data_IF_317000383699
#
_entry.id   IF_317000383699
#
_cell.length_a   1.000
_cell.length_b   1.000
_cell.length_c   1.000
_cell.angle_alpha   90.00
_cell.angle_beta   90.00
_cell.angle_gamma   90.00
#
_symmetry.space_group_name_H-M   'P 1'
#
loop_
_entity.id
_entity.type
_entity.pdbx_description
1 polymer ?
#
# COMPACT_ATOMS: atom_id res chain seq x y z
N UNK A 1 3.43 -13.96 12.22
CA UNK A 1 2.13 -13.52 11.72
C UNK A 1 1.48 -14.56 10.41
N UNK A 2 0.30 -15.48 10.74
CA UNK A 2 -0.56 -16.13 9.44
C UNK A 2 -1.50 -15.29 8.99
N UNK A 3 -0.46 -15.14 7.91
CA UNK A 3 -1.35 -14.70 6.73
C UNK A 3 -1.98 -15.32 5.64
N UNK A 4 -2.48 -16.53 6.20
CA UNK A 4 -3.46 -17.06 5.60
C UNK A 4 -4.24 -16.37 4.97
N UNK A 5 -4.43 -16.82 3.90
CA UNK A 5 -5.88 -16.03 3.13
C UNK A 5 -7.07 -16.61 3.55
N UNK A 6 -7.61 -16.45 4.69
CA UNK A 6 -8.99 -17.48 5.39
C UNK A 6 -9.62 -17.45 3.90
N UNK A 7 -10.50 -18.33 3.71
CA UNK A 7 -11.44 -18.42 2.39
C UNK A 7 -12.87 -17.21 2.29
N UNK A 8 -12.92 -16.47 3.40
CA UNK A 8 -13.75 -15.64 4.08
C UNK A 8 -13.16 -13.88 4.68
N UNK A 9 -12.03 -14.11 4.20
CA UNK A 9 -11.44 -12.57 4.97
C UNK A 9 -11.73 -11.50 4.02
N UNK A 10 -11.82 -11.49 2.35
CA UNK A 10 -12.28 -10.47 1.54
C UNK A 10 -14.05 -10.95 1.30
N UNK A 11 -14.67 -10.13 1.78
CA UNK A 11 -16.19 -10.02 1.43
C UNK A 11 -16.76 -9.09 0.41
N UNK A 12 -16.50 -9.28 -0.64
CA UNK A 12 -17.15 -8.39 -1.62
C UNK A 12 -18.64 -8.51 -1.56
N UNK A 13 -19.30 -7.35 -1.33
CA UNK A 13 -20.23 -6.96 -1.58
C UNK A 13 -20.56 -6.62 -3.47
N UNK A 14 -22.28 -6.01 -3.19
CA UNK A 14 -22.71 -5.32 -4.65
C UNK A 14 -21.63 -4.43 -5.18
N UNK A 15 -21.12 -3.98 -4.06
CA UNK A 15 -20.33 -2.42 -4.70
C UNK A 15 -18.69 -3.24 -4.74
N UNK A 16 -18.00 -1.95 -5.27
CA UNK A 16 -16.64 -2.76 -6.06
C UNK A 16 -15.69 -2.59 -4.69
N UNK A 17 -14.96 -3.50 -4.61
CA UNK A 17 -13.81 -3.23 -4.12
C UNK A 17 -12.79 -2.15 -4.18
N UNK A 18 -12.77 -1.05 -3.34
CA UNK A 18 -12.08 -0.23 -3.86
C UNK A 18 -10.67 -0.13 -3.17
N UNK A 19 -9.23 0.35 -3.71
CA UNK A 19 -8.11 0.20 -3.53
C UNK A 19 -7.22 1.18 -3.70
N UNK A 20 -7.15 1.93 -2.99
CA UNK A 20 -6.66 3.21 -2.70
C UNK A 20 -5.41 3.93 -2.34
N UNK A 21 -4.68 4.82 -2.39
CA UNK A 21 -3.45 5.08 -1.70
C UNK A 21 -2.74 5.90 -2.48
N UNK A 22 -1.06 6.05 -2.11
CA UNK A 22 -0.43 7.19 -2.74
C UNK A 22 0.39 6.00 -4.07
N UNK A 23 1.11 6.93 -4.53
CA UNK A 23 2.31 6.29 -5.98
C UNK A 23 3.33 5.58 -5.20
N UNK A 24 3.72 6.17 -3.97
CA UNK A 24 5.22 5.37 -3.11
C UNK A 24 4.90 5.20 -2.01
N UNK A 25 5.18 4.87 -1.07
CA UNK A 25 5.44 5.11 0.22
C UNK A 25 6.90 5.60 0.87
N UNK A 26 6.75 6.97 1.19
CA UNK A 26 7.56 8.04 1.48
C UNK A 26 7.93 7.87 2.75
N UNK A 27 6.91 7.81 3.68
CA UNK A 27 7.15 7.74 5.36
C UNK A 27 6.21 6.77 6.23
N UNK A 28 6.36 6.41 7.01
CA UNK A 28 4.94 5.93 8.37
C UNK A 28 4.46 6.56 8.62
N UNK A 29 4.31 8.06 8.92
CA UNK A 29 3.04 8.71 9.26
C UNK A 29 2.79 9.19 7.79
N UNK A 30 2.92 9.52 6.70
CA UNK A 30 2.44 9.35 5.79
C UNK A 30 1.28 8.12 5.49
N UNK A 31 1.99 7.30 5.51
CA UNK A 31 0.80 5.67 5.04
C UNK A 31 0.06 5.62 5.92
N UNK A 32 0.30 5.99 7.68
CA UNK A 32 -1.05 5.87 8.80
C UNK A 32 -1.93 6.87 8.01
N UNK A 33 -1.58 8.43 8.17
CA UNK A 33 -2.32 9.28 7.71
C UNK A 33 -3.13 9.15 6.24
N UNK A 34 -2.88 8.24 5.53
CA UNK A 34 -3.36 7.67 4.36
C UNK A 34 -4.68 6.54 4.90
N UNK A 35 -3.70 5.70 5.24
CA UNK A 35 -4.68 5.06 6.01
C UNK A 35 -6.60 5.34 6.24
N UNK A 36 -6.09 6.39 7.25
CA UNK A 36 -7.07 6.72 7.90
C UNK A 36 -7.99 7.76 7.08
N UNK A 37 -7.24 8.56 6.70
CA UNK A 37 -8.25 9.18 5.40
C UNK A 37 -9.12 8.16 4.75
N UNK A 38 -8.17 7.33 3.65
CA UNK A 38 -9.22 5.72 2.63
C UNK A 38 -9.95 4.95 3.40
N UNK A 39 -9.70 4.73 4.49
CA UNK A 39 -10.90 4.40 5.58
C UNK A 39 -12.51 5.24 5.57
N UNK A 40 -11.91 6.59 5.98
CA UNK A 40 -12.80 7.48 6.32
C UNK A 40 -14.21 7.52 5.19
N UNK A 41 -13.70 7.55 4.14
CA UNK A 41 -14.35 7.68 2.96
C UNK A 41 -15.12 6.34 2.12
N UNK A 42 -14.72 5.11 2.76
CA UNK A 42 -15.15 3.79 2.52
C UNK A 42 -14.02 3.02 1.88
N UNK A 43 -12.87 3.27 1.68
CA UNK A 43 -11.92 2.41 0.47
C UNK A 43 -11.60 0.76 1.29
N UNK A 44 -11.82 0.29 1.03
CA UNK A 44 -11.51 -1.04 0.94
C UNK A 44 -10.15 -1.76 1.67
N UNK A 45 -9.11 -1.33 1.12
CA UNK A 45 -7.87 -1.58 1.42
C UNK A 45 -6.81 -0.22 0.51
N UNK A 46 -6.22 0.08 1.60
CA UNK A 46 -4.88 0.85 1.23
C UNK A 46 -3.43 0.64 0.23
N UNK A 47 -3.11 1.04 -0.52
CA UNK A 47 -2.20 0.49 -1.19
C UNK A 47 -0.91 2.06 -1.02
N UNK A 48 0.51 1.11 -1.52
CA UNK A 48 1.54 2.26 -1.65
C UNK A 48 2.52 1.27 -2.43
N UNK A 49 3.42 1.68 -3.46
CA UNK A 49 4.33 1.14 -3.49
C UNK A 49 5.70 1.43 -3.11
N UNK A 50 6.54 0.37 -1.97
CA UNK A 50 7.22 0.64 -0.96
C UNK A 50 8.54 0.55 -2.41
N UNK A 51 8.59 0.13 -3.63
CA UNK A 51 9.68 0.04 -3.79
C UNK A 51 9.64 -0.13 -5.60
N UNK A 52 10.03 0.96 -6.23
CA UNK A 52 10.16 0.83 -7.93
C UNK A 52 11.67 0.72 -8.15
N UNK A 53 12.11 -0.85 -8.39
CA UNK A 53 13.27 -1.17 -8.87
C UNK A 53 13.75 0.06 -10.02
N UNK A 54 13.90 0.51 -10.37
CA UNK A 54 14.75 1.41 -11.36
C UNK A 54 15.22 0.21 -12.49
N UNK A 55 14.82 0.61 -13.47
CA UNK A 55 15.18 -0.29 -14.70
C UNK A 55 17.10 0.41 -15.11
N UNK A 56 17.25 1.14 -14.43
CA UNK A 56 18.81 1.18 -15.08
C UNK A 56 19.70 1.09 -13.38
N UNK A 57 20.50 0.54 -12.91
CA UNK A 57 21.48 0.04 -12.13
C UNK A 57 21.95 1.35 -11.13
N UNK A 58 21.27 1.26 -10.06
CA UNK A 58 21.62 2.12 -9.38
C UNK A 58 22.73 1.53 -8.48
N UNK A 59 24.05 2.15 -8.85
CA UNK A 59 25.31 1.66 -8.58
C UNK A 59 25.68 2.52 -7.00
N UNK A 60 25.13 3.18 -7.00
CA UNK A 60 25.83 3.40 -5.45
C UNK A 60 24.19 3.77 -4.72
N UNK A 61 24.28 3.66 -2.81
CA UNK A 61 23.50 4.02 -2.46
C UNK A 61 22.99 5.49 -1.98
N UNK A 62 21.97 5.88 -2.54
CA UNK A 62 21.18 7.16 -2.37
C UNK A 62 20.46 7.12 -0.96
N UNK A 63 20.93 7.81 0.05
CA UNK A 63 19.88 7.84 1.32
C UNK A 63 19.85 6.33 2.06
N UNK A 64 20.65 5.44 2.10
CA UNK A 64 20.63 3.75 2.58
C UNK A 64 19.52 2.83 2.14
N UNK A 65 19.44 3.24 0.50
CA UNK A 65 18.40 2.37 -0.42
C UNK A 65 19.30 1.80 -1.38
N UNK A 66 19.38 0.96 -1.52
CA UNK A 66 19.84 -0.21 -2.73
C UNK A 66 18.59 -1.17 -3.24
#
# INVERSE_FOLDING_TARGET
>A
MDISLQPDRWKFDDNPYIISGPCSVESEEMIVDWALKMKDIGVNALRGGAYKPCTYPITESIIGWK
#
